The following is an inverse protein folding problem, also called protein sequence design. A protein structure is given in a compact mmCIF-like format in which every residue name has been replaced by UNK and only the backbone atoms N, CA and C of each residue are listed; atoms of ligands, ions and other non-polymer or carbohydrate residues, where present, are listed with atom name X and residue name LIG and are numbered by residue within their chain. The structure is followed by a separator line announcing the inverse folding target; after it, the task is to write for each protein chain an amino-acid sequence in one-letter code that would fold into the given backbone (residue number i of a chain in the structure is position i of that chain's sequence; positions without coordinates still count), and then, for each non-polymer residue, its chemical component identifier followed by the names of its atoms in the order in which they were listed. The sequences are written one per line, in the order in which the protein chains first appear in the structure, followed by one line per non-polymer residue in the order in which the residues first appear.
data_IF_160907310608
#
_entry.id   IF_160907310608
#
_cell.length_a   1.000
_cell.length_b   1.000
_cell.length_c   1.000
_cell.angle_alpha   90.00
_cell.angle_beta   90.00
_cell.angle_gamma   90.00
#
_symmetry.space_group_name_H-M   'P 1'
#
loop_
_entity.id
_entity.type
_entity.pdbx_description
1 polymer ?
#
# COMPACT_ATOMS: atom_id res chain seq x y z
N UNK A 1 -45.12 75.41 5.39
CA UNK A 1 -44.03 74.80 5.99
C UNK A 1 -43.88 74.00 6.29
N UNK A 2 -43.06 72.65 6.39
CA UNK A 2 -43.01 71.46 6.91
C UNK A 2 -44.17 70.77 6.47
N UNK A 3 -43.93 69.37 5.94
CA UNK A 3 -43.16 68.47 5.56
C UNK A 3 -42.81 67.49 4.29
N UNK A 4 -41.87 67.51 3.99
CA UNK A 4 -41.47 67.09 2.49
C UNK A 4 -40.45 66.02 3.04
N UNK A 5 -40.50 64.99 3.89
CA UNK A 5 -39.85 64.44 4.36
C UNK A 5 -40.51 62.79 4.75
N UNK A 6 -41.07 62.34 3.92
CA UNK A 6 -41.28 61.11 3.66
C UNK A 6 -41.55 60.35 2.29
N UNK A 7 -40.80 60.80 1.14
CA UNK A 7 -41.08 60.16 -0.22
C UNK A 7 -39.50 59.95 -0.63
N UNK A 8 -38.43 59.47 0.61
CA UNK A 8 -37.06 58.94 0.39
C UNK A 8 -37.08 57.65 0.67
N UNK A 9 -37.90 56.40 0.73
CA UNK A 9 -37.58 55.09 0.98
C UNK A 9 -38.40 54.30 0.00
N UNK A 10 -38.12 54.66 -1.43
CA UNK A 10 -38.76 53.85 -2.22
C UNK A 10 -37.81 53.79 -3.42
N UNK A 11 -36.71 53.80 -2.90
CA UNK A 11 -35.75 53.91 -3.80
C UNK A 11 -33.95 52.59 -3.46
N UNK A 12 -34.92 51.32 -3.07
CA UNK A 12 -33.49 50.51 -3.10
C UNK A 12 -34.10 49.45 -4.18
N UNK A 13 -32.91 49.93 -4.54
CA UNK A 13 -33.30 49.20 -6.05
C UNK A 13 -32.33 47.84 -5.88
N UNK A 14 -32.52 46.46 -5.94
CA UNK A 14 -31.83 45.25 -6.22
C UNK A 14 -30.96 46.05 -7.45
N UNK A 15 -29.86 46.14 -6.71
CA UNK A 15 -28.27 46.09 -7.83
C UNK A 15 -27.85 44.79 -7.58
N UNK A 16 -28.20 44.08 -9.37
CA UNK A 16 -27.86 42.24 -9.31
C UNK A 16 -28.68 42.10 -10.15
N UNK A 17 -29.77 42.55 -11.34
CA UNK A 17 -30.43 42.04 -12.24
C UNK A 17 -28.96 42.06 -13.34
N UNK A 18 -27.91 41.59 -13.53
CA UNK A 18 -27.14 41.71 -14.79
C UNK A 18 -28.19 41.07 -16.41
N UNK A 19 -28.90 42.28 -16.45
CA UNK A 19 -29.44 41.90 -17.62
C UNK A 19 -28.37 41.65 -18.97
N UNK A 20 -28.95 40.87 -19.56
CA UNK A 20 -27.47 40.87 -20.78
C UNK A 20 -28.16 41.52 -21.90
N UNK A 21 -27.47 42.70 -21.94
CA UNK A 21 -27.60 43.84 -22.90
C UNK A 21 -26.83 42.99 -24.42
N UNK A 22 -27.60 42.03 -25.24
CA UNK A 22 -27.83 41.71 -26.23
C UNK A 22 -27.73 43.32 -27.16
N UNK A 23 -26.45 43.58 -27.68
CA UNK A 23 -26.40 43.92 -28.57
C UNK A 23 -26.81 43.32 -29.86
N UNK A 24 -28.02 44.08 -30.58
CA UNK A 24 -28.66 43.38 -31.94
C UNK A 24 -27.92 44.48 -32.97
N UNK A 25 -26.88 44.18 -32.73
CA UNK A 25 -26.25 45.53 -33.68
C UNK A 25 -25.79 44.86 -34.53
N UNK A 26 -26.63 44.52 -36.10
CA UNK A 26 -26.90 44.77 -37.41
C UNK A 26 -28.11 44.19 -38.31
N UNK A 27 -29.03 43.36 -37.53
CA UNK A 27 -29.90 42.46 -37.78
C UNK A 27 -31.57 43.36 -37.12
N UNK A 28 -31.81 44.18 -37.89
CA UNK A 28 -33.01 44.81 -37.65
C UNK A 28 -33.94 44.07 -38.75
N UNK A 29 -34.90 43.23 -37.86
CA UNK A 29 -36.32 42.46 -38.23
C UNK A 29 -36.78 41.03 -38.05
N UNK A 30 -35.95 40.32 -37.68
CA UNK A 30 -36.37 38.59 -38.02
C UNK A 30 -36.00 38.73 -36.26
N UNK A 31 -37.15 38.07 -35.43
CA UNK A 31 -37.10 37.81 -34.51
C UNK A 31 -35.75 36.39 -34.42
N UNK A 32 -35.03 36.80 -33.81
CA UNK A 32 -33.86 36.09 -33.35
C UNK A 32 -34.44 34.62 -33.05
N UNK A 33 -34.41 33.32 -33.28
CA UNK A 33 -34.83 32.04 -32.67
C UNK A 33 -33.47 31.73 -31.61
N UNK A 34 -33.88 31.70 -30.68
CA UNK A 34 -33.21 31.25 -29.31
C UNK A 34 -33.27 29.07 -29.27
N UNK A 35 -31.79 29.25 -29.68
CA UNK A 35 -31.41 27.67 -29.03
C UNK A 35 -30.94 27.77 -28.14
N UNK A 36 -31.05 26.20 -27.77
CA UNK A 36 -30.40 25.42 -26.74
C UNK A 36 -29.43 23.91 -27.07
N UNK A 37 -28.81 23.91 -26.19
CA UNK A 37 -28.16 22.66 -26.09
C UNK A 37 -27.30 22.19 -24.59
N UNK A 38 -27.90 20.57 -24.67
CA UNK A 38 -27.61 20.30 -23.58
C UNK A 38 -26.11 19.68 -23.66
N UNK A 39 -25.17 20.79 -23.05
CA UNK A 39 -23.74 20.22 -23.16
C UNK A 39 -23.55 19.11 -22.16
N UNK A 40 -23.96 18.78 -21.64
CA UNK A 40 -23.29 17.37 -20.66
C UNK A 40 -23.79 16.59 -21.15
N UNK A 41 -25.18 16.55 -21.58
CA UNK A 41 -25.69 14.82 -22.98
C UNK A 41 -24.67 14.96 -23.70
N UNK A 42 -24.07 15.61 -24.55
CA UNK A 42 -23.60 16.10 -25.69
C UNK A 42 -22.03 15.47 -24.63
N UNK A 43 -21.68 16.10 -24.13
CA UNK A 43 -20.44 14.89 -23.39
C UNK A 43 -20.28 14.05 -22.96
N UNK A 44 -21.47 12.99 -22.42
CA UNK A 44 -21.99 12.07 -22.27
C UNK A 44 -22.07 11.17 -22.94
N UNK A 45 -22.89 11.52 -24.55
CA UNK A 45 -23.45 10.28 -25.40
C UNK A 45 -22.06 10.91 -26.56
N UNK A 46 -21.33 11.86 -26.65
CA UNK A 46 -19.93 11.76 -27.73
C UNK A 46 -19.03 10.70 -27.94
N UNK A 47 -18.75 10.06 -28.52
CA UNK A 47 -18.14 8.50 -28.90
C UNK A 47 -16.42 9.86 -28.29
N UNK A 48 -16.42 10.91 -28.88
CA UNK A 48 -14.47 11.31 -28.79
C UNK A 48 -14.82 11.78 -27.21
N UNK A 49 -15.43 11.71 -26.51
CA UNK A 49 -15.60 12.24 -25.19
C UNK A 49 -15.07 11.03 -24.36
N UNK A 50 -15.83 10.01 -24.72
CA UNK A 50 -15.65 8.83 -24.26
C UNK A 50 -14.09 8.17 -24.62
N UNK A 51 -13.88 8.03 -25.69
CA UNK A 51 -12.70 7.95 -26.10
C UNK A 51 -11.35 8.67 -25.51
N UNK A 52 -11.42 9.71 -24.83
CA UNK A 52 -10.51 10.51 -24.26
C UNK A 52 -10.58 10.21 -22.73
N UNK A 53 -11.56 9.78 -22.21
CA UNK A 53 -11.81 9.57 -20.49
C UNK A 53 -10.81 8.03 -20.93
N UNK A 54 -11.31 7.22 -21.48
CA UNK A 54 -10.43 5.28 -22.07
C UNK A 54 -8.72 5.78 -21.91
N UNK A 55 -8.54 6.85 -22.43
CA UNK A 55 -7.40 7.29 -22.96
C UNK A 55 -6.63 7.81 -21.75
N UNK A 56 -7.26 8.81 -21.16
CA UNK A 56 -6.78 9.25 -19.82
C UNK A 56 -6.84 7.64 -18.67
N UNK A 57 -7.92 6.94 -18.62
CA UNK A 57 -8.13 6.13 -17.88
C UNK A 57 -6.72 5.19 -17.98
N UNK A 58 -6.23 4.92 -19.43
CA UNK A 58 -5.16 3.93 -19.36
C UNK A 58 -3.70 4.66 -18.90
N UNK A 59 -4.05 6.15 -18.91
CA UNK A 59 -2.82 6.57 -18.86
C UNK A 59 -2.28 7.01 -17.01
N UNK A 60 -3.57 6.91 -16.22
CA UNK A 60 -3.68 6.77 -15.19
C UNK A 60 -3.10 5.28 -14.77
N UNK A 61 -3.55 4.72 -14.61
CA UNK A 61 -3.14 3.04 -14.80
C UNK A 61 -1.72 2.95 -15.20
N UNK A 62 -1.12 3.42 -16.24
CA UNK A 62 0.54 3.36 -16.40
C UNK A 62 1.13 4.57 -15.52
N UNK A 63 0.78 5.38 -14.71
CA UNK A 63 1.16 6.31 -13.79
C UNK A 63 1.33 5.42 -12.55
N UNK A 64 0.11 4.81 -12.05
CA UNK A 64 0.11 3.41 -10.67
C UNK A 64 0.71 2.68 -11.26
N UNK A 65 1.12 2.07 -11.55
CA UNK A 65 1.53 0.92 -12.03
C UNK A 65 3.18 1.38 -11.75
N UNK A 66 4.05 2.67 -13.09
CA UNK A 66 5.05 3.22 -12.23
C UNK A 66 5.02 3.32 -11.11
N UNK A 67 4.19 3.83 -10.37
CA UNK A 67 4.44 4.50 -9.17
C UNK A 67 4.21 3.20 -8.00
N UNK A 68 3.26 2.23 -7.98
CA UNK A 68 3.76 0.93 -7.47
C UNK A 68 5.07 0.13 -7.53
N UNK A 69 5.63 0.19 -9.28
CA UNK A 69 6.32 -0.20 -8.94
C UNK A 69 7.97 -0.45 -8.51
N UNK A 70 7.85 1.48 -8.07
CA UNK A 70 8.60 2.34 -7.56
C UNK A 70 8.37 2.29 -5.53
N UNK A 71 7.13 1.50 -5.23
CA UNK A 71 7.02 1.32 -4.13
C UNK A 71 7.59 0.02 -3.21
N UNK A 72 7.23 -0.98 -4.49
CA UNK A 72 7.92 -2.38 -4.44
C UNK A 72 9.20 -2.59 -4.14
N UNK A 73 9.96 -1.28 -5.15
CA UNK A 73 11.37 -1.79 -4.74
C UNK A 73 11.64 -1.02 -3.40
N UNK A 74 10.95 -0.26 -3.35
CA UNK A 74 11.19 0.56 -1.54
C UNK A 74 11.19 -1.05 -0.57
N UNK A 75 10.15 -1.47 -0.79
CA UNK A 75 9.44 -2.82 0.06
C UNK A 75 10.43 -3.79 0.08
N UNK A 76 11.23 -3.88 -1.15
CA UNK A 76 12.14 -4.82 -1.00
C UNK A 76 13.41 -4.43 -0.49
N UNK A 77 14.04 -2.92 -0.39
CA UNK A 77 14.80 -2.90 0.31
C UNK A 77 14.57 -3.05 1.52
N UNK A 78 13.29 -2.56 2.27
CA UNK A 78 12.85 -2.39 3.73
C UNK A 78 13.07 -3.80 3.89
N UNK A 79 12.66 -4.80 3.38
CA UNK A 79 12.80 -6.15 3.63
C UNK A 79 14.19 -6.71 3.73
N UNK A 80 15.26 -6.34 2.65
CA UNK A 80 16.62 -6.39 3.53
C UNK A 80 17.46 -6.36 4.44
N UNK A 81 16.47 -4.46 4.74
CA UNK A 81 17.01 -3.83 6.07
C UNK A 81 17.10 -4.83 7.17
N UNK A 82 15.47 -5.53 7.21
CA UNK A 82 14.94 -6.22 7.98
C UNK A 82 15.62 -7.26 8.40
N UNK A 83 16.24 -8.29 7.24
CA UNK A 83 17.06 -9.62 7.37
C UNK A 83 18.45 -8.72 7.96
N UNK A 84 18.81 -8.00 7.51
CA UNK A 84 20.39 -7.01 8.49
C UNK A 84 20.39 -7.06 9.60
N UNK A 85 19.49 -6.69 9.78
CA UNK A 85 19.07 -6.33 11.65
C UNK A 85 19.16 -7.54 12.42
N UNK A 86 18.20 -8.43 11.66
CA UNK A 86 18.21 -10.03 12.29
C UNK A 86 19.47 -10.44 12.12
N UNK A 87 20.38 -10.71 11.04
CA UNK A 87 21.75 -10.73 11.21
C UNK A 87 22.53 -10.31 11.71
N UNK A 88 22.36 -8.79 12.36
CA UNK A 88 23.44 -8.04 13.32
C UNK A 88 23.03 -8.66 14.97
N UNK A 89 21.74 -9.36 15.64
CA UNK A 89 21.06 -9.20 16.38
C UNK A 89 21.90 -10.65 16.77
N UNK A 90 21.45 -11.51 15.45
CA UNK A 90 22.15 -12.91 15.70
C UNK A 90 23.67 -12.78 15.86
N UNK A 91 24.94 -12.03 15.18
CA UNK A 91 26.02 -11.47 15.23
C UNK A 91 26.25 -11.18 16.98
N UNK A 92 25.49 -10.57 17.60
CA UNK A 92 25.86 -10.05 18.88
C UNK A 92 25.54 -10.30 19.86
N UNK A 93 24.49 -11.87 19.96
CA UNK A 93 23.80 -12.66 20.78
C UNK A 93 25.15 -13.80 20.40
N UNK A 94 25.25 -14.65 19.39
CA UNK A 94 25.99 -15.44 19.23
C UNK A 94 27.39 -15.30 20.31
N UNK A 95 28.26 -14.33 20.43
CA UNK A 95 29.30 -14.85 21.58
C UNK A 95 28.91 -14.79 23.39
N UNK A 96 27.26 -14.89 23.60
CA UNK A 96 26.71 -14.82 24.74
C UNK A 96 26.34 -16.07 24.92
N UNK A 97 25.60 -16.85 24.12
CA UNK A 97 25.13 -18.05 23.28
C UNK A 97 26.62 -19.07 23.31
N UNK A 98 27.69 -19.05 22.94
CA UNK A 98 28.47 -20.01 22.83
C UNK A 98 29.49 -19.84 24.33
N UNK A 99 29.41 -18.67 24.90
CA UNK A 99 29.84 -18.60 26.54
C UNK A 99 28.79 -19.39 27.40
N UNK A 100 27.92 -19.19 27.09
CA UNK A 100 26.95 -20.36 28.20
C UNK A 100 26.77 -21.88 27.82
N UNK A 101 27.37 -22.49 26.42
CA UNK A 101 27.17 -23.54 25.98
C UNK A 101 28.75 -24.12 26.80
N UNK A 102 29.93 -23.21 26.46
CA UNK A 102 31.28 -23.68 26.81
C UNK A 102 30.84 -23.59 28.98
N UNK A 103 30.76 -23.00 29.52
CA UNK A 103 30.33 -22.73 30.98
C UNK A 103 29.40 -24.02 31.32
N UNK A 104 28.23 -24.56 30.44
CA UNK A 104 27.21 -26.13 30.68
C UNK A 104 28.02 -26.74 30.75
N UNK A 105 29.06 -27.26 29.39
CA UNK A 105 29.95 -28.34 29.12
C UNK A 105 31.04 -28.46 30.45
N UNK A 106 32.05 -27.03 30.31
CA UNK A 106 32.84 -27.08 31.60
C UNK A 106 31.93 -27.11 33.18
N UNK A 107 30.65 -27.30 33.31
CA UNK A 107 29.83 -27.43 34.79
C UNK A 107 29.67 -29.20 34.39
N UNK A 108 29.58 -29.81 33.18
CA UNK A 108 29.10 -31.35 33.06
C UNK A 108 30.63 -31.72 33.06
N UNK A 109 31.60 -31.45 32.98
CA UNK A 109 32.79 -32.41 32.52
C UNK A 109 33.07 -32.25 33.75
N UNK A 110 33.01 -31.10 34.85
CA UNK A 110 33.55 -31.12 36.15
C UNK A 110 32.74 -32.09 37.20
N UNK A 111 31.50 -32.02 36.58
CA UNK A 111 30.23 -33.08 37.53
C UNK A 111 30.74 -34.30 37.00
N UNK A 112 31.09 -35.18 35.69
CA UNK A 112 31.49 -36.36 35.26
C UNK A 112 32.97 -36.76 36.16
N UNK A 113 33.78 -35.16 36.53
CA UNK A 113 35.02 -35.83 36.51
C UNK A 113 34.96 -36.22 38.39
N UNK A 114 33.86 -35.22 38.87
CA UNK A 114 33.64 -35.46 40.42
C UNK A 114 32.87 -36.91 40.70
N UNK A 115 32.43 -37.21 39.30
CA UNK A 115 31.44 -38.74 40.17
C UNK A 115 32.33 -39.65 39.67
N UNK A 116 33.13 -39.70 38.93
CA UNK A 116 34.20 -40.70 38.99
C UNK A 116 35.53 -40.66 39.37
N UNK A 117 35.49 -39.40 40.30
CA UNK A 117 37.08 -39.61 41.57
C UNK A 117 36.16 -40.10 42.60
N UNK A 118 34.34 -40.07 43.03
CA UNK A 118 34.02 -40.39 43.92
C UNK A 118 33.88 -42.44 43.90
N UNK A 119 33.60 -42.51 42.26
CA UNK A 119 33.26 -43.98 41.72
C UNK A 119 34.99 -44.21 42.40
N UNK A 120 36.00 -43.94 42.37
CA UNK A 120 37.46 -44.56 42.32
C UNK A 120 37.73 -44.61 44.12
N UNK A 121 37.21 -43.64 44.84
CA UNK A 121 36.95 -43.45 46.39
C UNK A 121 36.35 -44.97 46.98
N UNK A 122 35.53 -45.53 46.33
CA UNK A 122 34.68 -46.61 46.63
C UNK A 122 34.84 -47.90 46.38
N UNK A 123 36.36 -48.14 45.88
CA UNK A 123 36.90 -49.34 45.89
C UNK A 123 37.54 -50.07 46.83
N UNK A 124 38.15 -49.56 47.50
CA UNK A 124 38.89 -49.84 48.50
C UNK A 124 38.13 -50.02 50.10
N UNK A 125 37.28 -50.90 50.47
CA UNK A 125 37.16 -51.53 52.01
C UNK A 125 36.65 -53.23 51.44
N UNK A 126 37.68 -53.85 51.91
CA UNK A 126 37.61 -55.34 51.98
C UNK A 126 37.34 -55.90 53.34
N UNK A 127 36.80 -56.94 53.81
CA UNK A 127 36.05 -57.59 54.32
C UNK A 127 36.44 -57.71 56.09
N UNK A 128 35.63 -58.15 57.07
CA UNK A 128 35.70 -58.42 58.39
C UNK A 128 34.90 -59.31 58.57
N UNK A 129 34.85 -60.84 58.90
CA UNK A 129 33.95 -62.09 58.71
C UNK A 129 33.85 -61.98 60.22
N UNK A 130 32.72 -62.88 60.33
CA UNK A 130 32.11 -63.21 61.81
C UNK A 130 30.72 -63.81 61.89
N UNK A 131 31.21 -65.30 62.14
CA UNK A 131 29.70 -66.75 61.98
C UNK A 131 29.74 -66.67 63.55
N UNK A 132 29.06 -67.30 63.55
CA UNK A 132 28.05 -68.20 64.07
C UNK A 132 26.54 -68.10 64.84
N UNK A 133 25.69 -69.38 64.00
CA UNK A 133 24.40 -70.47 64.88
C UNK A 133 23.01 -69.83 64.66
N UNK A 134 22.32 -70.64 64.17
CA UNK A 134 20.66 -70.54 63.33
C UNK A 134 20.07 -71.15 65.49
N UNK A 135 18.56 -71.04 65.01
CA UNK A 135 17.90 -71.84 63.87
C UNK A 135 16.21 -71.04 63.90
N UNK A 136 16.10 -71.86 62.73
CA UNK A 136 14.31 -72.48 62.78
C UNK A 136 13.29 -71.35 61.88
N UNK A 137 12.52 -71.68 61.31
CA UNK A 137 11.06 -70.94 60.84
C UNK A 137 11.13 -70.31 59.33
N UNK A 138 11.07 -71.23 58.34
CA UNK A 138 9.44 -71.11 57.77
C UNK A 138 8.76 -70.02 57.05
N UNK A 139 8.30 -69.81 55.76
CA UNK A 139 7.92 -70.00 54.42
C UNK A 139 7.94 -69.53 53.05
N UNK A 140 8.25 -70.40 52.17
CA UNK A 140 7.57 -70.12 51.19
C UNK A 140 7.76 -68.88 50.17
N UNK A 141 8.17 -68.20 49.37
CA UNK A 141 7.46 -68.83 47.39
C UNK A 141 8.37 -68.44 46.47
N UNK A 142 8.24 -68.72 45.28
CA UNK A 142 8.82 -69.01 43.83
C UNK A 142 8.59 -67.38 43.16
N UNK A 143 9.11 -67.11 42.29
CA UNK A 143 9.02 -66.72 40.75
C UNK A 143 9.72 -65.76 40.12
N UNK A 144 10.73 -65.67 39.31
CA UNK A 144 10.67 -65.94 37.39
C UNK A 144 10.70 -64.70 36.82
N UNK A 145 11.11 -63.92 36.12
CA UNK A 145 11.03 -63.57 34.90
C UNK A 145 11.84 -62.08 34.23
N UNK A 146 12.95 -62.03 33.23
CA UNK A 146 12.61 -61.53 31.99
C UNK A 146 13.60 -60.41 32.23
N UNK A 147 14.33 -60.16 30.75
CA UNK A 147 15.61 -58.26 31.17
C UNK A 147 15.04 -57.34 30.50
N UNK A 148 15.78 -56.24 31.24
CA UNK A 148 15.77 -55.06 31.71
C UNK A 148 16.01 -54.32 29.84
N UNK A 149 15.54 -53.58 29.47
CA UNK A 149 15.51 -52.56 28.36
C UNK A 149 16.21 -51.66 28.74
N UNK A 150 17.25 -51.24 28.00
CA UNK A 150 18.55 -50.19 27.52
C UNK A 150 17.63 -48.66 27.87
N UNK A 151 18.52 -48.08 28.72
CA UNK A 151 17.86 -46.57 28.97
C UNK A 151 18.29 -45.62 27.68
N UNK A 152 17.01 -44.57 27.97
CA UNK A 152 16.78 -43.71 27.19
C UNK A 152 18.09 -42.69 26.64
N UNK A 153 18.15 -41.79 25.44
CA UNK A 153 18.97 -40.54 24.93
C UNK A 153 18.60 -39.56 26.14
N UNK A 154 20.10 -38.50 26.27
CA UNK A 154 20.10 -37.59 26.66
C UNK A 154 18.89 -36.62 26.28
N UNK A 155 18.53 -35.83 27.37
CA UNK A 155 17.59 -34.41 27.23
C UNK A 155 18.69 -33.14 26.90
N UNK A 156 18.40 -32.53 25.96
CA UNK A 156 19.55 -31.29 25.84
C UNK A 156 19.54 -30.59 24.37
N UNK A 157 18.87 -31.46 23.41
CA UNK A 157 19.57 -31.25 21.84
C UNK A 157 18.17 -31.14 21.38
N UNK A 158 17.02 -30.56 21.49
CA UNK A 158 16.22 -30.60 21.25
C UNK A 158 15.27 -29.29 20.72
N UNK A 159 16.03 -28.68 20.03
CA UNK A 159 15.59 -26.94 19.36
C UNK A 159 15.06 -26.25 19.85
N UNK A 160 14.87 -25.29 19.25
CA UNK A 160 14.34 -23.85 19.97
C UNK A 160 12.81 -24.01 19.78
N UNK A 161 11.85 -24.00 20.75
CA UNK A 161 10.65 -24.33 20.58
C UNK A 161 10.07 -22.51 20.34
N UNK A 162 9.24 -22.66 18.88
CA UNK A 162 8.32 -21.37 18.81
C UNK A 162 7.05 -21.73 18.84
N UNK A 163 6.32 -21.05 19.41
CA UNK A 163 4.62 -21.85 19.85
C UNK A 163 3.98 -21.61 18.59
N UNK A 164 3.68 -22.36 17.81
CA UNK A 164 2.53 -22.79 16.45
C UNK A 164 3.27 -22.91 15.42
N UNK A 165 4.88 -23.42 15.13
CA UNK A 165 5.37 -23.57 14.12
C UNK A 165 6.16 -24.75 14.64
N UNK A 166 6.23 -25.76 13.89
CA UNK A 166 6.97 -26.78 13.75
C UNK A 166 8.49 -26.87 13.84
N UNK A 167 9.43 -27.46 14.55
CA UNK A 167 10.90 -27.57 14.80
C UNK A 167 11.44 -27.54 13.28
N UNK A 168 11.99 -26.53 12.93
CA UNK A 168 12.46 -26.06 11.61
C UNK A 168 14.01 -26.83 11.78
N UNK A 169 14.59 -27.38 11.40
CA UNK A 169 15.78 -27.89 11.09
C UNK A 169 17.08 -26.87 10.82
N UNK A 170 17.91 -26.53 11.73
CA UNK A 170 18.99 -25.44 11.64
C UNK A 170 20.02 -25.72 10.48
N UNK A 171 19.54 -26.66 9.81
CA UNK A 171 20.45 -26.48 8.57
C UNK A 171 20.15 -26.38 7.36
N UNK A 172 19.17 -25.35 7.22
CA UNK A 172 18.45 -24.28 5.82
C UNK A 172 19.06 -22.92 6.07
N UNK A 173 19.22 -22.60 7.13
CA UNK A 173 20.14 -21.12 7.42
C UNK A 173 21.66 -21.50 6.69
N UNK A 174 21.69 -20.76 5.55
CA UNK A 174 22.98 -20.89 4.72
C UNK A 174 22.69 -19.32 4.97
N UNK A 175 23.35 -18.91 6.55
CA UNK A 175 24.04 -17.51 7.34
C UNK A 175 25.28 -17.03 6.87
N UNK A 176 25.47 -16.45 5.80
CA UNK A 176 26.65 -15.81 5.35
C UNK A 176 27.59 -14.80 6.48
N UNK A 177 27.90 -15.85 7.51
CA UNK A 177 28.69 -15.59 8.71
C UNK A 177 29.90 -15.06 8.26
N UNK A 178 30.43 -14.18 7.44
CA UNK A 178 31.38 -13.47 6.72
C UNK A 178 31.92 -12.62 6.89
N UNK A 179 30.43 -11.32 7.41
CA UNK A 179 30.60 -9.94 7.71
C UNK A 179 30.50 -9.72 9.04
N UNK A 180 31.58 -9.02 9.47
CA UNK A 180 31.66 -8.57 10.94
C UNK A 180 30.84 -7.48 11.19
N UNK A 181 30.39 -7.68 12.62
CA UNK A 181 29.27 -6.24 12.73
C UNK A 181 29.42 -4.98 12.81
N UNK A 182 30.59 -4.51 12.36
CA UNK A 182 30.93 -3.15 11.85
C UNK A 182 30.33 -3.03 10.29
N UNK A 183 30.66 -4.41 9.55
CA UNK A 183 30.57 -4.28 8.13
C UNK A 183 29.13 -4.07 7.62
N UNK A 184 28.09 -5.17 8.37
CA UNK A 184 26.86 -4.92 8.62
C UNK A 184 26.12 -3.60 9.09
N UNK A 185 26.61 -2.77 10.02
CA UNK A 185 25.84 -1.82 10.37
C UNK A 185 26.40 -0.60 9.72
N UNK A 186 27.41 -0.94 8.78
CA UNK A 186 27.43 0.28 7.24
C UNK A 186 27.00 -0.19 6.43
N UNK A 187 26.62 -1.40 6.20
CA UNK A 187 25.62 -1.98 4.96
C UNK A 187 24.62 -1.48 5.96
N UNK A 188 23.84 -1.44 6.46
CA UNK A 188 22.31 -0.86 7.19
C UNK A 188 22.43 0.88 6.77
N UNK A 189 23.47 1.18 7.11
CA UNK A 189 23.52 3.06 6.75
C UNK A 189 23.30 3.36 5.59
N UNK A 190 24.07 2.50 4.91
CA UNK A 190 24.40 2.60 3.19
C UNK A 190 22.73 2.53 2.49
N UNK A 191 22.12 1.35 2.83
CA UNK A 191 20.55 1.20 2.58
C UNK A 191 19.90 1.74 3.53
N UNK A 192 19.52 2.18 4.35
CA UNK A 192 18.86 3.26 5.04
C UNK A 192 19.02 4.69 4.41
N UNK A 193 20.10 5.24 4.07
CA UNK A 193 20.02 6.19 3.02
C UNK A 193 19.77 6.23 1.69
N UNK A 194 19.84 4.75 1.64
CA UNK A 194 19.06 4.58 -0.15
C UNK A 194 17.69 4.56 -0.20
N UNK A 195 16.88 3.59 0.83
CA UNK A 195 16.02 4.31 1.31
C UNK A 195 15.07 5.92 1.34
N UNK A 196 16.18 6.61 2.21
CA UNK A 196 15.31 7.31 2.07
C UNK A 196 15.33 8.08 1.03
N UNK A 197 16.23 7.93 0.23
CA UNK A 197 16.44 8.63 -0.95
C UNK A 197 15.65 8.63 -2.08
N UNK A 198 14.82 6.92 -2.15
CA UNK A 198 14.08 6.60 -3.12
C UNK A 198 12.42 6.57 -2.41
N UNK A 199 12.52 7.00 -1.00
CA UNK A 199 11.10 7.38 -0.51
C UNK A 199 11.14 8.98 -1.16
N UNK A 200 11.94 9.87 -0.93
CA UNK A 200 11.78 11.09 -1.52
C UNK A 200 11.52 11.34 -3.17
N UNK A 201 12.31 10.62 -3.66
CA UNK A 201 12.30 10.40 -5.20
C UNK A 201 10.52 9.97 -5.40
N UNK A 202 10.58 8.68 -4.66
CA UNK A 202 8.73 8.48 -4.67
C UNK A 202 7.58 9.59 -4.71
N UNK A 203 8.32 10.39 -3.63
CA UNK A 203 7.09 11.53 -3.17
C UNK A 203 7.09 12.56 -3.99
N UNK A 204 8.35 12.69 -4.78
CA UNK A 204 8.29 13.64 -5.89
C UNK A 204 7.49 13.28 -6.90
N UNK A 205 8.02 11.79 -7.75
CA UNK A 205 7.41 11.21 -8.64
C UNK A 205 5.53 11.57 -8.51
N UNK A 206 5.43 10.99 -7.21
CA UNK A 206 3.57 11.62 -6.99
C UNK A 206 2.83 12.97 -7.10
N UNK A 207 3.85 13.88 -7.11
CA UNK A 207 3.71 14.70 -7.09
C UNK A 207 3.99 15.45 -8.74
N UNK A 208 4.80 14.80 -9.18
CA UNK A 208 5.07 15.14 -10.93
C UNK A 208 3.69 14.41 -11.79
N UNK A 209 3.59 13.27 -11.25
CA UNK A 209 2.13 12.13 -12.01
C UNK A 209 1.06 13.13 -11.72
N UNK A 210 0.81 13.25 -10.39
CA UNK A 210 -0.42 14.15 -9.99
C UNK A 210 -1.00 15.03 -11.16
N UNK A 211 0.38 16.33 -10.85
CA UNK A 211 0.80 17.64 -11.87
C UNK A 211 0.40 17.34 -13.21
N UNK A 212 0.86 16.00 -13.71
CA UNK A 212 0.74 15.66 -15.22
C UNK A 212 -0.76 15.17 -15.61
N UNK A 213 -1.16 14.15 -14.77
CA UNK A 213 -2.23 13.57 -14.62
C UNK A 213 -3.35 15.00 -15.23
N UNK A 214 -3.32 16.08 -14.12
CA UNK A 214 -3.99 17.12 -13.97
C UNK A 214 -3.96 17.51 -15.09
N UNK A 215 -2.82 17.97 -15.69
CA UNK A 215 -2.51 19.20 -17.26
C UNK A 215 -2.98 18.29 -18.53
N UNK A 216 -2.73 17.02 -18.46
CA UNK A 216 -3.05 15.88 -19.57
C UNK A 216 -4.99 16.10 -19.57
N UNK A 217 -5.71 16.20 -18.36
CA UNK A 217 -7.09 16.06 -18.11
C UNK A 217 -7.36 17.65 -18.71
N UNK A 218 -7.08 19.15 -18.00
CA UNK A 218 -7.61 19.90 -18.45
C UNK A 218 -6.75 20.26 -20.03
N UNK A 219 -5.97 19.66 -20.39
CA UNK A 219 -5.80 20.05 -22.26
C UNK A 219 -6.66 19.12 -22.98
N UNK A 220 -6.79 18.28 -22.66
CA UNK A 220 -8.10 17.44 -23.25
C UNK A 220 -9.38 17.76 -22.94
N UNK A 221 -9.40 18.38 -21.91
CA UNK A 221 -11.28 18.72 -21.90
C UNK A 221 -11.30 19.97 -22.82
N UNK A 222 -10.65 21.28 -23.00
CA UNK A 222 -10.43 22.32 -23.54
C UNK A 222 -10.50 21.85 -24.56
N UNK A 223 -9.93 20.91 -25.67
CA UNK A 223 -9.63 20.22 -26.81
C UNK A 223 -11.01 19.72 -27.62
N UNK A 224 -11.60 18.62 -26.36
CA UNK A 224 -12.74 18.37 -27.06
C UNK A 224 -13.72 19.47 -26.80
N UNK A 225 -13.76 20.23 -25.36
CA UNK A 225 -14.71 21.42 -25.67
C UNK A 225 -14.72 22.73 -26.81
N UNK A 226 -13.58 22.79 -27.43
CA UNK A 226 -13.04 23.40 -28.40
C UNK A 226 -14.04 23.50 -29.66
N UNK A 227 -13.82 21.60 -29.95
CA UNK A 227 -14.35 20.76 -31.11
C UNK A 227 -15.89 21.03 -30.66
N UNK A 228 -16.67 20.70 -30.00
CA UNK A 228 -18.13 21.19 -29.34
C UNK A 228 -18.35 22.34 -30.27
N UNK A 229 -17.80 23.50 -29.70
CA UNK A 229 -18.10 24.80 -29.52
C UNK A 229 -17.97 25.24 -31.42
N UNK A 230 -16.83 24.85 -31.91
CA UNK A 230 -17.01 24.90 -33.74
C UNK A 230 -17.89 24.01 -33.80
N UNK A 231 -18.13 23.07 -33.38
CA UNK A 231 -19.59 22.40 -34.65
C UNK A 231 -21.05 22.85 -34.17
N UNK A 232 -20.87 23.45 -32.87
CA UNK A 232 -22.04 24.07 -32.10
C UNK A 232 -22.00 25.17 -33.29
N UNK A 233 -21.46 26.52 -33.07
CA UNK A 233 -21.14 27.58 -34.29
C UNK A 233 -21.46 27.46 -35.58
N UNK A 234 -21.44 26.36 -36.13
CA UNK A 234 -21.60 26.21 -37.72
C UNK A 234 -22.78 25.76 -37.55
N UNK A 235 -23.53 24.92 -36.67
CA UNK A 235 -25.01 24.68 -36.45
C UNK A 235 -25.79 25.97 -36.17
N UNK A 236 -25.66 26.12 -35.13
CA UNK A 236 -25.93 27.45 -35.26
C UNK A 236 -26.46 28.66 -36.24
N UNK A 237 -25.43 28.88 -37.36
CA UNK A 237 -25.37 29.30 -38.57
C UNK A 237 -26.20 29.07 -39.28
N UNK A 238 -26.05 27.32 -39.50
CA UNK A 238 -26.71 26.60 -40.29
C UNK A 238 -28.72 26.40 -40.20
N UNK A 239 -29.14 26.72 -38.53
CA UNK A 239 -30.44 26.37 -38.50
C UNK A 239 -31.05 28.25 -38.32
N UNK A 240 -29.62 29.10 -38.47
CA UNK A 240 -30.74 30.54 -38.14
C UNK A 240 -30.57 30.87 -36.99
N UNK A 241 -30.24 30.43 -35.61
CA UNK A 241 -30.17 30.84 -34.37
C UNK A 241 -29.35 31.59 -33.99
N UNK A 242 -30.08 32.75 -33.51
CA UNK A 242 -28.85 33.77 -33.09
C UNK A 242 -28.76 33.99 -31.66
N UNK A 243 -29.00 33.20 -30.83
CA UNK A 243 -29.02 32.87 -29.25
C UNK A 243 -28.31 31.68 -29.10
N UNK A 244 -27.74 30.89 -28.64
CA UNK A 244 -27.72 29.40 -28.29
C UNK A 244 -27.41 29.32 -26.66
N UNK A 245 -28.08 28.91 -25.76
CA UNK A 245 -28.30 29.06 -23.99
C UNK A 245 -28.01 27.42 -23.68
N UNK A 246 -27.36 27.17 -22.55
CA UNK A 246 -27.01 25.85 -21.84
C UNK A 246 -28.31 25.83 -21.25
N UNK A 247 -28.89 24.29 -21.85
CA UNK A 247 -30.15 23.48 -20.95
C UNK A 247 -30.00 24.05 -19.52
N UNK A 248 -29.12 23.88 -18.79
CA UNK A 248 -28.97 23.76 -17.59
C UNK A 248 -29.62 25.09 -17.13
N UNK A 249 -28.95 26.10 -17.39
CA UNK A 249 -29.80 27.88 -16.94
C UNK A 249 -31.18 27.89 -17.28
N UNK A 250 -31.65 27.22 -18.26
CA UNK A 250 -33.08 26.84 -19.12
C UNK A 250 -34.17 26.28 -18.10
N UNK A 251 -34.93 26.77 -17.39
CA UNK A 251 -36.54 25.62 -16.89
C UNK A 251 -36.91 25.89 -17.88
N UNK A 252 -37.37 26.78 -18.41
CA UNK A 252 -38.78 26.95 -19.48
C UNK A 252 -38.37 27.28 -20.86
N UNK A 253 -38.67 27.00 -21.98
CA UNK A 253 -38.95 27.64 -22.76
C UNK A 253 -39.92 27.75 -24.16
N UNK A 254 -40.89 28.25 -24.85
CA UNK A 254 -41.55 28.13 -25.79
C UNK A 254 -40.68 28.56 -26.85
N UNK A 255 -41.36 27.76 -28.01
CA UNK A 255 -40.38 27.57 -29.57
C UNK A 255 -38.84 27.66 -29.48
N UNK A 256 -38.42 26.86 -28.47
CA UNK A 256 -37.06 26.86 -28.77
C UNK A 256 -36.43 26.00 -29.40
N UNK A 257 -35.38 26.30 -30.18
CA UNK A 257 -34.77 24.94 -30.78
C UNK A 257 -33.81 24.08 -29.87
N UNK A 258 -34.14 23.23 -30.11
CA UNK A 258 -32.54 21.67 -29.46
C UNK A 258 -32.26 21.27 -30.34
N UNK A 259 -30.80 22.14 -30.44
CA UNK A 259 -29.24 22.07 -31.20
C UNK A 259 -28.85 20.84 -30.84
N UNK A 260 -29.13 19.79 -29.41
CA UNK A 260 -28.78 18.57 -28.96
C UNK A 260 -28.41 17.58 -29.50
N UNK A 261 -29.40 17.10 -30.45
CA UNK A 261 -29.51 16.04 -31.37
C UNK A 261 -29.03 16.13 -32.52
N UNK A 262 -28.75 17.53 -33.23
CA UNK A 262 -28.51 17.65 -34.24
C UNK A 262 -26.39 17.94 -33.95
N UNK A 263 -26.42 18.68 -32.67
CA UNK A 263 -24.82 18.58 -32.26
C UNK A 263 -24.18 17.11 -32.50
N UNK A 264 -24.65 16.09 -31.78
CA UNK A 264 -24.06 14.72 -31.66
C UNK A 264 -24.16 14.23 -33.38
N UNK A 265 -24.90 14.39 -33.88
CA UNK A 265 -24.76 13.80 -35.40
C UNK A 265 -23.46 14.67 -35.55
N UNK A 266 -23.77 15.99 -35.73
CA UNK A 266 -22.28 16.47 -36.61
C UNK A 266 -21.12 16.55 -35.92
N UNK A 267 -20.71 16.01 -34.47
CA UNK A 267 -19.53 15.77 -33.96
C UNK A 267 -19.59 14.08 -34.34
N UNK A 268 -20.75 13.67 -34.58
CA UNK A 268 -20.06 11.87 -35.32
C UNK A 268 -19.87 11.82 -36.49
N UNK A 269 -19.78 12.71 -37.33
CA UNK A 269 -19.73 12.98 -38.87
C UNK A 269 -18.88 13.36 -39.03
N UNK A 270 -18.48 14.39 -37.82
CA UNK A 270 -16.80 15.25 -38.42
C UNK A 270 -15.71 14.71 -37.53
N UNK A 271 -16.10 13.48 -36.76
CA UNK A 271 -15.20 12.13 -35.84
C UNK A 271 -14.58 11.41 -36.96
N UNK A 272 -12.98 12.06 -36.91
CA UNK A 272 -12.09 11.45 -37.50
C UNK A 272 -11.55 10.23 -36.07
#
# INVERSE_FOLDING_TARGET
MKKLIITAILALVPAGAGALELLLQENRGESGTIGYVDIDRVFKDYSGTAGAREDFLSEIKKKEDALNARKTAIFTLKAEMAKLRQEREFALTLPSLLETQRSVEQAAADARAAAAALAAAAVSTQPVTGSTSAPAGAELTLSTAAPAALPEALPGMGGIDMPGVAKVPVTHFKFSVSTSVPEIDAALQKKEAEVVTREAELRQAQRQAERELLEYESRKGELLLGRIYVALRELAIKEEVSVVVDKRNILYGQNAVDLTGKLLKKLEENGL
#
